data_IF_522381829468
#
_entry.id   IF_522381829468
#
_cell.length_a   1.000
_cell.length_b   1.000
_cell.length_c   1.000
_cell.angle_alpha   90.00
_cell.angle_beta   90.00
_cell.angle_gamma   90.00
#
_symmetry.space_group_name_H-M   'P 1'
#
loop_
_entity.id
_entity.type
_entity.pdbx_description
1 polymer ?
#
# COMPACT_ATOMS: atom_id res chain seq x y z
N UNK A 1 -33.55 17.55 13.85
CA UNK A 1 -33.42 17.84 12.73
C UNK A 1 -32.31 17.61 12.37
N UNK A 2 -32.04 16.10 11.39
CA UNK A 2 -30.48 16.45 11.04
C UNK A 2 -30.70 17.14 10.16
N UNK A 3 -29.54 17.74 10.46
CA UNK A 3 -28.68 18.90 9.61
C UNK A 3 -27.97 18.38 8.48
N UNK A 4 -28.75 18.86 7.04
CA UNK A 4 -28.20 18.40 5.95
C UNK A 4 -26.25 18.27 5.94
N UNK A 5 -25.70 17.50 5.39
CA UNK A 5 -24.31 17.21 5.41
C UNK A 5 -24.03 19.45 4.21
N UNK A 6 -22.95 19.81 4.56
CA UNK A 6 -22.05 20.83 4.16
C UNK A 6 -22.05 20.43 2.34
N UNK A 7 -21.56 19.40 2.03
CA UNK A 7 -21.17 18.60 0.96
C UNK A 7 -23.16 19.12 -0.24
N UNK A 8 -23.70 18.42 0.74
CA UNK A 8 -25.21 18.47 -0.17
C UNK A 8 -25.71 19.67 -0.29
N UNK A 9 -25.51 20.36 0.63
CA UNK A 9 -25.65 21.98 0.54
C UNK A 9 -24.83 22.59 -0.39
N UNK A 10 -23.85 22.34 -0.72
CA UNK A 10 -23.08 23.47 -1.31
C UNK A 10 -23.36 22.83 -3.07
N UNK A 11 -23.72 21.25 -3.28
CA UNK A 11 -23.75 20.50 -4.37
C UNK A 11 -25.58 20.97 -4.95
N UNK A 12 -26.56 21.48 -3.78
CA UNK A 12 -27.57 21.70 -4.27
C UNK A 12 -27.95 22.74 -5.20
N UNK A 13 -26.91 24.11 -4.74
CA UNK A 13 -26.94 24.83 -5.32
C UNK A 13 -26.26 24.99 -6.97
N UNK A 14 -26.48 25.28 -8.06
CA UNK A 14 -25.65 25.67 -9.18
C UNK A 14 -25.08 26.19 -9.29
N UNK A 15 -23.46 26.16 -10.01
CA UNK A 15 -22.71 26.77 -9.66
C UNK A 15 -22.97 27.63 -10.45
N UNK A 16 -22.52 29.15 -10.22
CA UNK A 16 -22.25 29.91 -11.20
C UNK A 16 -21.14 29.58 -12.33
N UNK A 17 -21.38 30.16 -13.79
CA UNK A 17 -21.00 29.94 -14.37
C UNK A 17 -19.70 30.90 -14.63
N UNK A 18 -17.71 30.32 -14.69
CA UNK A 18 -17.12 30.72 -14.36
C UNK A 18 -16.36 30.83 -15.67
N UNK A 19 -16.85 31.41 -17.14
CA UNK A 19 -16.36 30.97 -18.48
C UNK A 19 -15.55 32.56 -18.52
N UNK A 20 -15.76 33.44 -17.29
CA UNK A 20 -14.00 34.57 -17.89
C UNK A 20 -12.79 34.08 -16.79
N UNK A 21 -12.74 32.67 -16.13
CA UNK A 21 -11.95 31.87 -15.70
C UNK A 21 -11.32 31.20 -16.17
N UNK A 22 -9.88 31.74 -17.12
CA UNK A 22 -9.08 30.93 -18.21
C UNK A 22 -9.25 29.43 -17.73
N UNK A 23 -9.53 28.67 -16.52
CA UNK A 23 -9.34 27.45 -16.44
C UNK A 23 -10.70 27.09 -16.49
N UNK A 24 -11.68 27.73 -16.37
CA UNK A 24 -13.13 27.03 -17.33
C UNK A 24 -13.80 27.33 -18.50
N UNK A 25 -13.24 29.03 -18.86
CA UNK A 25 -13.45 28.98 -20.14
C UNK A 25 -12.36 28.67 -21.29
N UNK A 26 -10.94 28.56 -21.09
CA UNK A 26 -10.52 28.12 -22.01
C UNK A 26 -10.06 26.72 -21.71
N UNK A 27 -9.52 25.96 -20.52
CA UNK A 27 -8.74 24.86 -20.37
C UNK A 27 -10.28 23.65 -20.72
N UNK A 28 -9.98 22.83 -21.74
CA UNK A 28 -10.94 21.56 -21.56
C UNK A 28 -10.79 20.78 -20.06
N UNK A 29 -11.78 19.97 -20.16
CA UNK A 29 -12.03 18.72 -18.68
C UNK A 29 -10.78 18.15 -18.67
N UNK A 30 -10.27 17.69 -19.53
CA UNK A 30 -9.48 17.04 -19.64
C UNK A 30 -8.10 17.62 -18.84
N UNK A 31 -7.48 18.66 -19.19
CA UNK A 31 -6.77 19.83 -18.40
C UNK A 31 -6.67 19.99 -17.22
N UNK A 32 -7.83 20.19 -17.00
CA UNK A 32 -8.86 20.70 -15.60
C UNK A 32 -8.29 19.64 -14.74
N UNK A 33 -8.76 18.34 -15.29
CA UNK A 33 -8.60 17.15 -14.39
C UNK A 33 -7.01 16.82 -14.10
N UNK A 34 -6.18 17.00 -15.00
CA UNK A 34 -4.65 17.04 -14.63
C UNK A 34 -4.22 17.99 -14.41
N UNK A 35 -4.96 19.36 -13.66
CA UNK A 35 -4.22 20.06 -13.19
C UNK A 35 -5.15 19.79 -11.66
N UNK A 36 -6.06 19.76 -11.65
CA UNK A 36 -7.07 18.97 -10.56
C UNK A 36 -6.53 17.94 -9.44
N UNK A 37 -5.39 17.13 -10.43
CA UNK A 37 -5.14 15.67 -10.09
C UNK A 37 -3.70 16.20 -9.66
N UNK A 38 -3.04 17.23 -9.64
CA UNK A 38 -1.40 17.75 -9.23
C UNK A 38 -1.94 18.25 -7.91
N UNK A 39 -2.76 19.60 -8.02
CA UNK A 39 -3.07 20.14 -6.98
C UNK A 39 -3.70 19.81 -5.70
N UNK A 40 -4.61 18.53 -6.10
CA UNK A 40 -5.11 17.56 -4.84
C UNK A 40 -4.60 16.40 -4.54
N UNK A 41 -3.13 15.87 -4.92
CA UNK A 41 -2.35 15.36 -4.54
C UNK A 41 -1.84 15.06 -3.46
N UNK A 42 -1.93 13.90 -2.38
CA UNK A 42 -1.19 14.10 -0.85
C UNK A 42 -0.08 14.14 -0.93
N UNK A 43 0.63 14.86 0.54
CA UNK A 43 2.10 14.79 0.64
C UNK A 43 2.10 14.75 2.10
N UNK A 44 3.45 14.05 2.82
CA UNK A 44 3.29 14.15 4.03
C UNK A 44 3.04 15.59 4.93
N UNK A 45 2.67 15.52 5.60
CA UNK A 45 2.16 16.99 6.32
C UNK A 45 3.92 17.31 7.00
N UNK A 46 4.15 18.94 5.96
CA UNK A 46 5.74 19.66 6.28
C UNK A 46 5.57 20.22 8.10
N UNK A 47 4.22 20.24 8.60
CA UNK A 47 4.34 21.41 10.35
C UNK A 47 5.00 19.94 11.16
N UNK A 48 6.37 20.34 11.70
CA UNK A 48 6.75 19.78 12.66
C UNK A 48 6.42 19.32 13.88
N UNK A 49 5.24 19.50 14.56
CA UNK A 49 4.98 19.20 15.27
C UNK A 49 3.80 17.76 15.07
N UNK A 50 3.39 17.53 13.70
CA UNK A 50 2.31 16.33 12.93
C UNK A 50 3.78 15.50 12.90
N UNK A 51 5.00 15.20 12.88
CA UNK A 51 6.04 14.50 12.61
C UNK A 51 6.08 13.76 13.78
N UNK A 52 5.66 12.56 12.98
CA UNK A 52 6.15 10.74 14.09
C UNK A 52 7.16 10.96 14.71
N UNK A 53 7.46 10.40 15.68
CA UNK A 53 8.94 10.65 16.47
C UNK A 53 9.42 9.35 16.28
N UNK A 54 11.27 10.10 16.13
CA UNK A 54 11.94 8.53 15.41
C UNK A 54 12.12 7.69 15.94
N UNK A 55 11.67 7.32 17.48
CA UNK A 55 11.77 6.46 18.31
C UNK A 55 10.66 5.39 17.83
N UNK A 56 10.05 5.29 17.04
CA UNK A 56 9.02 4.44 16.87
C UNK A 56 9.21 3.67 15.34
N UNK A 57 8.64 2.25 16.03
CA UNK A 57 8.98 1.52 14.45
C UNK A 57 8.16 2.09 13.07
N UNK A 58 7.28 2.91 13.13
CA UNK A 58 6.39 3.27 11.70
C UNK A 58 7.12 4.65 10.95
N UNK A 59 8.07 5.26 11.93
CA UNK A 59 8.85 6.33 11.33
C UNK A 59 9.80 5.59 10.13
N UNK A 60 9.92 6.33 9.12
CA UNK A 60 10.58 5.94 7.89
C UNK A 60 10.56 7.27 6.74
N UNK A 61 11.70 7.23 6.11
CA UNK A 61 12.17 8.21 5.23
C UNK A 61 11.00 8.78 3.97
N UNK A 62 9.56 7.65 3.57
CA UNK A 62 8.69 8.18 2.92
C UNK A 62 7.40 8.11 3.76
N UNK A 63 7.63 7.75 5.08
CA UNK A 63 6.26 7.63 5.89
C UNK A 63 6.81 8.38 7.65
N UNK A 64 7.18 9.95 7.53
CA UNK A 64 7.77 10.37 8.79
C UNK A 64 6.39 11.78 8.90
N UNK A 65 5.44 11.68 8.95
CA UNK A 65 4.24 11.92 9.17
C UNK A 65 2.91 11.86 8.63
N UNK A 66 1.81 12.35 9.52
CA UNK A 66 0.67 12.26 8.61
C UNK A 66 0.39 12.60 6.84
N UNK A 67 -0.36 11.76 5.76
CA UNK A 67 -0.54 12.28 4.33
C UNK A 67 -2.13 13.44 4.65
N UNK A 68 -1.39 14.34 4.02
CA UNK A 68 -2.91 15.47 3.94
C UNK A 68 -2.72 15.87 2.35
N UNK A 69 -3.63 16.23 1.60
CA UNK A 69 -4.53 17.08 0.62
C UNK A 69 -4.15 18.80 0.71
N UNK A 70 -3.88 19.63 0.34
CA UNK A 70 -4.30 21.00 0.51
C UNK A 70 -5.81 21.11 -0.34
N UNK A 71 -6.34 21.72 0.12
CA UNK A 71 -8.26 21.44 -0.07
C UNK A 71 -8.48 23.03 -0.22
N UNK A 72 -7.71 24.06 -0.31
CA UNK A 72 -7.73 25.66 -0.97
C UNK A 72 -8.34 26.05 -2.17
N UNK A 73 -8.22 25.02 -2.97
CA UNK A 73 -8.70 24.62 -4.27
C UNK A 73 -9.96 24.18 -4.20
N UNK A 74 -10.70 23.22 -3.30
CA UNK A 74 -12.20 23.13 -3.17
C UNK A 74 -12.85 24.31 -2.29
N UNK A 75 -12.25 25.18 -1.70
CA UNK A 75 -12.83 26.20 -0.90
C UNK A 75 -12.61 27.75 -1.96
N UNK A 76 -12.09 27.28 -3.21
CA UNK A 76 -11.99 28.27 -4.09
C UNK A 76 -13.50 28.64 -4.96
N UNK A 77 -14.01 27.77 -5.68
CA UNK A 77 -15.03 27.87 -6.35
C UNK A 77 -16.36 26.37 -5.94
N UNK A 78 -17.50 26.65 -6.22
CA UNK A 78 -18.30 25.78 -6.42
C UNK A 78 -18.09 24.60 -7.79
N UNK A 79 -17.73 25.35 -8.56
CA UNK A 79 -17.31 24.41 -10.04
C UNK A 79 -16.38 23.86 -9.79
N UNK A 80 -15.21 24.12 -9.88
CA UNK A 80 -13.99 23.18 -8.84
C UNK A 80 -14.07 22.16 -7.55
N UNK A 81 -15.04 22.65 -7.05
CA UNK A 81 -15.40 21.66 -5.74
C UNK A 81 -16.45 20.62 -6.27
N UNK A 82 -17.56 21.30 -7.19
CA UNK A 82 -18.54 20.42 -7.94
C UNK A 82 -17.87 18.97 -8.61
N UNK A 83 -16.69 19.55 -9.63
CA UNK A 83 -15.93 18.15 -10.21
C UNK A 83 -14.86 17.54 -9.35
N UNK A 84 -14.75 18.01 -7.79
CA UNK A 84 -13.07 17.59 -7.95
C UNK A 84 -13.01 17.07 -6.03
N UNK A 85 -14.19 17.16 -5.40
CA UNK A 85 -14.37 17.51 -3.91
C UNK A 85 -14.22 15.66 -3.16
N UNK A 86 -14.20 14.90 -4.13
CA UNK A 86 -13.76 13.14 -3.79
C UNK A 86 -12.21 12.76 -4.29
N UNK A 87 -11.39 13.71 -5.25
CA UNK A 87 -10.36 13.65 -5.78
C UNK A 87 -9.20 13.52 -4.86
N UNK A 88 -9.56 14.17 -3.75
CA UNK A 88 -7.87 14.03 -2.31
C UNK A 88 -8.28 12.26 -1.39
N UNK A 89 -9.39 11.96 -1.66
CA UNK A 89 -9.55 10.54 -1.33
C UNK A 89 -8.97 9.83 -2.47
N UNK A 90 -9.55 10.14 -3.52
CA UNK A 90 -9.32 8.72 -4.40
C UNK A 90 -7.60 8.84 -4.81
N UNK A 91 -7.11 9.72 -5.04
CA UNK A 91 -5.90 10.12 -5.63
C UNK A 91 -4.85 9.73 -4.46
N UNK A 92 -5.27 10.09 -2.77
CA UNK A 92 -4.19 9.51 -1.65
C UNK A 92 -3.63 8.35 -2.24
N UNK A 93 -2.69 7.97 -1.70
CA UNK A 93 -2.37 6.52 -1.17
C UNK A 93 -3.21 5.83 0.15
N UNK A 94 -3.99 4.87 -0.02
CA UNK A 94 -4.62 4.50 1.03
C UNK A 94 -3.77 3.68 2.13
N UNK A 95 -3.27 4.03 3.27
CA UNK A 95 -2.31 3.70 4.01
C UNK A 95 -3.10 3.05 4.78
N UNK A 96 -2.69 1.41 5.15
CA UNK A 96 -3.74 0.67 6.48
C UNK A 96 -2.42 0.04 7.06
N UNK A 97 -2.52 0.17 8.16
CA UNK A 97 -1.75 -1.28 9.24
C UNK A 97 -2.60 -2.08 9.49
N UNK A 98 -1.96 -3.50 9.06
CA UNK A 98 -2.52 -4.68 9.99
C UNK A 98 -1.69 -5.18 10.81
N UNK A 99 -1.43 -4.44 11.70
CA UNK A 99 -0.49 -4.99 12.82
C UNK A 99 -1.28 -4.76 14.49
N UNK A 100 -0.47 -5.05 15.58
CA UNK A 100 -0.97 -4.68 16.84
C UNK A 100 -0.89 -3.36 16.65
N UNK A 101 -1.40 -2.27 17.77
CA UNK A 101 -1.92 -0.88 17.97
C UNK A 101 -0.74 -0.05 18.01
N UNK A 102 0.23 -0.66 19.02
CA UNK A 102 1.37 -0.08 19.27
C UNK A 102 2.78 -0.05 18.00
N UNK A 103 2.09 -0.71 17.20
CA UNK A 103 2.93 -0.79 15.81
C UNK A 103 2.54 0.31 14.85
N UNK A 104 1.30 0.83 14.57
CA UNK A 104 0.71 2.02 13.65
C UNK A 104 0.47 3.10 14.74
N UNK A 105 0.98 4.72 13.82
CA UNK A 105 0.82 5.70 14.34
C UNK A 105 -0.36 6.06 15.41
N UNK A 106 0.00 6.67 16.30
CA UNK A 106 -1.49 6.98 17.10
C UNK A 106 -2.65 7.49 16.61
N UNK A 107 -2.43 8.17 15.88
CA UNK A 107 -3.98 8.65 15.16
C UNK A 107 -4.81 7.30 14.43
N UNK A 108 -4.25 6.68 14.27
CA UNK A 108 -4.37 5.40 13.24
C UNK A 108 -5.19 4.20 14.57
N UNK A 109 -6.53 3.93 14.01
CA UNK A 109 -6.96 2.89 15.26
C UNK A 109 -6.85 1.63 14.08
N UNK A 110 -6.57 0.92 14.39
CA UNK A 110 -6.08 -0.70 13.56
C UNK A 110 -7.59 -1.24 13.55
N UNK A 111 -8.43 -0.80 14.56
CA UNK A 111 -9.88 -1.61 15.06
C UNK A 111 -11.11 -1.54 14.22
N UNK A 112 -10.86 -0.05 13.60
CA UNK A 112 -11.78 0.41 13.47
C UNK A 112 -12.15 1.00 11.78
N UNK A 113 -10.40 1.18 11.46
CA UNK A 113 -9.90 1.57 10.43
C UNK A 113 -10.72 1.22 8.91
N UNK A 114 -11.06 -0.09 9.18
CA UNK A 114 -11.53 -0.79 7.71
C UNK A 114 -13.05 -0.68 7.97
N UNK A 115 -13.88 -0.03 9.05
CA UNK A 115 -14.77 0.36 8.39
C UNK A 115 -15.29 1.55 8.13
N UNK A 116 -14.46 2.48 8.47
CA UNK A 116 -13.82 3.87 8.08
C UNK A 116 -14.15 4.16 6.69
N UNK A 117 -12.66 3.28 6.37
CA UNK A 117 -12.61 3.02 4.87
C UNK A 117 -14.12 2.56 4.04
N UNK A 118 -14.41 1.87 4.48
CA UNK A 118 -15.80 0.81 3.55
C UNK A 118 -16.97 2.04 3.98
N UNK A 119 -17.03 2.73 4.95
CA UNK A 119 -18.37 4.18 5.18
C UNK A 119 -17.67 4.97 4.23
N UNK A 120 -16.51 5.41 4.18
CA UNK A 120 -16.18 6.59 2.98
C UNK A 120 -16.29 6.51 1.60
N UNK A 121 -15.98 4.80 0.98
CA UNK A 121 -16.05 4.64 0.03
C UNK A 121 -17.73 4.57 -0.53
N UNK A 122 -17.88 4.23 0.16
CA UNK A 122 -19.74 4.25 0.09
C UNK A 122 -20.61 5.48 0.03
N UNK A 123 -20.05 6.54 0.95
CA UNK A 123 -20.48 8.15 0.71
C UNK A 123 -19.91 8.36 -1.03
N UNK A 124 -18.63 8.17 -1.03
CA UNK A 124 -18.08 8.53 -2.35
C UNK A 124 -19.23 8.23 -3.84
N UNK A 125 -19.26 6.53 -3.89
CA UNK A 125 -20.01 6.14 -4.64
C UNK A 125 -21.60 7.06 -4.70
N UNK A 126 -22.33 7.09 -3.27
CA UNK A 126 -23.19 7.35 -3.75
C UNK A 126 -23.71 8.73 -4.01
N UNK A 127 -22.70 9.68 -3.84
CA UNK A 127 -22.51 11.14 -4.30
C UNK A 127 -22.28 11.15 -5.65
N UNK A 128 -21.64 10.49 -6.03
CA UNK A 128 -21.13 10.34 -7.70
C UNK A 128 -22.40 9.42 -8.67
N UNK A 129 -23.39 8.99 -7.83
CA UNK A 129 -24.23 8.61 -8.39
C UNK A 129 -24.68 7.10 -8.61
N UNK A 130 -23.64 6.77 -8.13
CA UNK A 130 -23.47 4.73 -7.93
C UNK A 130 -22.04 4.53 -9.23
N UNK A 131 -21.42 5.82 -9.57
CA UNK A 131 -20.24 5.52 -10.47
C UNK A 131 -19.38 4.49 -9.76
N UNK A 132 -18.99 3.72 -10.77
CA UNK A 132 -17.62 3.07 -10.06
C UNK A 132 -16.15 3.81 -9.63
N UNK A 133 -15.57 3.77 -8.91
CA UNK A 133 -14.07 4.38 -8.99
C UNK A 133 -12.86 3.79 -8.45
N UNK A 134 -11.85 4.02 -9.34
CA UNK A 134 -10.84 3.16 -8.77
C UNK A 134 -9.89 4.73 -7.68
N UNK A 135 -8.91 3.63 -6.82
CA UNK A 135 -8.06 4.55 -6.00
C UNK A 135 -6.66 4.17 -6.84
N UNK A 136 -5.92 5.30 -6.14
CA UNK A 136 -4.85 5.11 -7.06
C UNK A 136 -3.73 3.86 -6.23
N UNK A 137 -3.75 4.42 -5.30
CA UNK A 137 -2.85 3.07 -4.42
C UNK A 137 -3.58 2.85 -2.99
N UNK A 138 -3.06 1.66 -2.82
CA UNK A 138 -3.50 0.94 -1.62
C UNK A 138 -2.18 0.45 -0.96
N UNK A 139 -1.75 0.67 0.34
CA UNK A 139 -0.40 0.48 0.79
C UNK A 139 -0.47 -0.04 2.08
N UNK A 140 -0.45 -1.58 2.41
CA UNK A 140 -0.38 -2.34 3.48
C UNK A 140 0.98 -2.31 4.78
N UNK A 141 0.82 -2.32 5.57
CA UNK A 141 2.07 -2.49 6.78
C UNK A 141 1.49 -3.56 7.11
N UNK A 142 2.07 -4.40 7.43
CA UNK A 142 1.48 -6.15 7.84
C UNK A 142 2.41 -6.70 9.01
N UNK A 143 2.31 -6.69 9.97
CA UNK A 143 2.63 -7.92 10.67
C UNK A 143 2.26 -9.36 10.10
N UNK A 144 3.02 -10.51 10.62
CA UNK A 144 3.47 -11.35 10.15
C UNK A 144 1.63 -11.93 10.78
N UNK A 145 1.61 -12.12 11.86
CA UNK A 145 0.87 -13.26 12.43
C UNK A 145 -0.56 -12.53 11.50
N UNK A 146 -0.65 -10.86 11.76
CA UNK A 146 -1.75 -10.76 11.24
C UNK A 146 -2.24 -10.57 9.50
N UNK A 147 -0.85 -10.87 8.84
CA UNK A 147 -1.21 -11.26 7.12
C UNK A 147 -1.39 -12.75 7.11
N UNK A 148 -0.93 -13.58 7.54
CA UNK A 148 -0.84 -14.73 8.05
C UNK A 148 -2.16 -15.55 8.13
N UNK A 149 -2.96 -14.92 8.91
CA UNK A 149 -4.02 -15.11 9.62
C UNK A 149 -5.23 -14.83 8.55
N UNK A 150 -5.00 -13.73 7.46
CA UNK A 150 -5.79 -13.63 6.46
C UNK A 150 -6.66 -12.50 6.59
N UNK A 151 -5.80 -11.25 7.28
CA UNK A 151 -6.57 -9.97 7.23
C UNK A 151 -6.37 -9.56 6.31
N UNK A 152 -5.16 -9.56 5.33
CA UNK A 152 -5.51 -8.54 4.23
C UNK A 152 -6.37 -9.21 3.12
N UNK A 153 -6.68 -10.35 3.00
CA UNK A 153 -7.57 -10.73 2.10
C UNK A 153 -9.44 -10.19 2.68
N UNK A 154 -9.86 -9.90 3.98
CA UNK A 154 -10.35 -9.44 5.04
C UNK A 154 -10.67 -7.79 4.19
N UNK A 155 -9.56 -7.21 4.34
CA UNK A 155 -8.96 -5.48 3.89
C UNK A 155 -9.90 -5.46 2.25
N UNK A 156 -9.18 -6.37 1.44
CA UNK A 156 -9.25 -6.26 0.15
C UNK A 156 -10.88 -6.44 -0.13
N UNK A 157 -11.79 -7.44 0.64
CA UNK A 157 -13.32 -7.22 0.61
C UNK A 157 -14.02 -6.26 1.18
N UNK A 158 -12.98 -5.33 1.23
CA UNK A 158 -14.07 -4.30 1.10
C UNK A 158 -14.79 -3.70 0.35
N UNK A 159 -15.87 -3.61 0.34
CA UNK A 159 -16.55 -3.01 -0.98
C UNK A 159 -16.27 -1.50 -1.55
N UNK A 160 -16.42 -1.67 -2.78
CA UNK A 160 -15.97 -0.55 -3.62
C UNK A 160 -14.32 0.04 -3.61
N UNK A 161 -13.52 -0.98 -2.88
CA UNK A 161 -12.02 -0.71 -2.41
C UNK A 161 -11.60 -1.37 -4.25
N UNK A 162 -11.34 -0.50 -5.03
CA UNK A 162 -10.49 -0.76 -6.90
C UNK A 162 -9.12 -0.23 -6.67
N UNK A 163 -8.33 -0.78 -6.12
CA UNK A 163 -7.20 -0.02 -5.83
C UNK A 163 -6.41 -0.24 -7.39
N UNK A 164 -5.65 0.58 -8.12
CA UNK A 164 -4.52 0.09 -9.11
C UNK A 164 -3.00 -0.16 -8.69
N UNK A 165 -2.57 0.17 -7.50
CA UNK A 165 -1.17 -0.61 -7.00
C UNK A 165 -2.01 -0.80 -5.63
N UNK A 166 -1.35 -1.97 -5.00
CA UNK A 166 -1.00 -2.63 -4.05
C UNK A 166 0.05 -3.02 -3.66
N UNK A 167 0.08 -2.11 -2.49
CA UNK A 167 1.74 -2.37 -2.06
C UNK A 167 1.70 -3.17 -0.41
N UNK A 168 2.30 -4.07 -0.41
CA UNK A 168 2.37 -5.03 0.66
C UNK A 168 3.76 -4.57 1.59
N UNK A 169 4.35 -4.08 2.66
CA UNK A 169 5.61 -3.88 3.32
C UNK A 169 5.67 -4.43 4.62
N UNK A 170 6.21 -5.39 4.79
CA UNK A 170 6.74 -6.54 6.09
C UNK A 170 7.91 -5.56 6.61
N UNK A 171 7.54 -5.02 7.46
CA UNK A 171 9.23 -4.12 8.25
C UNK A 171 9.74 -4.87 9.16
N UNK A 172 11.14 -5.07 9.33
CA UNK A 172 12.02 -5.43 10.11
C UNK A 172 11.19 -5.69 11.78
N UNK A 173 10.78 -5.21 12.30
CA UNK A 173 9.77 -5.73 13.65
C UNK A 173 8.71 -6.19 13.28
N UNK A 174 8.56 -6.55 12.27
CA UNK A 174 6.95 -7.29 12.10
C UNK A 174 7.32 -8.26 11.14
N UNK A 175 8.40 -9.05 10.87
CA UNK A 175 8.84 -10.34 10.69
C UNK A 175 8.17 -11.24 12.15
N UNK A 176 7.65 -12.49 11.50
CA UNK A 176 7.81 -13.54 13.13
C UNK A 176 9.26 -13.52 13.62
N UNK A 177 8.89 -13.64 14.77
CA UNK A 177 10.27 -13.41 16.31
C UNK A 177 11.57 -13.08 15.83
N UNK A 178 11.39 -11.50 14.87
CA UNK A 178 12.69 -10.60 14.50
C UNK A 178 13.46 -10.48 16.12
N UNK A 179 12.83 -10.37 17.16
CA UNK A 179 13.18 -10.11 18.75
C UNK A 179 14.22 -10.93 19.25
N UNK A 180 14.03 -12.30 18.54
CA UNK A 180 14.85 -13.25 18.81
C UNK A 180 15.51 -13.06 17.59
N UNK A 181 16.20 -12.78 16.73
CA UNK A 181 16.76 -12.74 15.65
C UNK A 181 16.47 -13.76 14.53
N UNK A 182 15.04 -14.70 14.89
CA UNK A 182 15.10 -16.03 13.92
C UNK A 182 15.52 -15.54 12.19
N UNK A 183 15.52 -17.04 11.63
CA UNK A 183 15.75 -16.22 10.25
C UNK A 183 14.12 -16.05 10.23
N UNK A 184 14.54 -15.74 8.71
CA UNK A 184 13.40 -14.59 7.82
C UNK A 184 12.47 -15.87 6.87
N UNK A 185 11.23 -15.47 6.92
CA UNK A 185 10.21 -16.75 6.38
C UNK A 185 9.07 -16.47 6.58
N UNK A 186 8.14 -16.78 5.24
CA UNK A 186 6.69 -16.70 5.31
C UNK A 186 5.73 -17.92 5.01
N UNK A 187 5.02 -18.43 5.82
CA UNK A 187 3.61 -19.14 5.01
C UNK A 187 2.90 -18.80 4.21
N UNK A 188 2.53 -19.48 3.21
CA UNK A 188 1.98 -19.31 1.77
C UNK A 188 0.42 -19.61 2.01
N UNK A 189 -0.27 -19.70 3.29
CA UNK A 189 -1.85 -20.48 3.62
C UNK A 189 -2.85 -18.90 3.02
N UNK A 190 -2.31 -17.80 3.21
CA UNK A 190 -3.21 -16.43 3.00
C UNK A 190 -3.34 -16.26 1.57
N UNK A 191 -2.02 -16.56 0.72
CA UNK A 191 -2.07 -16.57 -0.35
C UNK A 191 -3.30 -16.59 -1.53
N UNK A 192 -4.00 -17.69 -1.14
CA UNK A 192 -5.29 -18.19 -1.55
C UNK A 192 -6.13 -17.20 -1.42
N UNK A 193 -6.52 -17.12 -0.02
CA UNK A 193 -7.68 -16.25 0.62
C UNK A 193 -7.18 -14.23 -0.44
N UNK A 194 -6.28 -14.12 -0.31
CA UNK A 194 -5.82 -12.56 -1.27
C UNK A 194 -6.22 -12.77 -2.93
N UNK A 195 -5.68 -13.98 -3.26
CA UNK A 195 -6.24 -14.44 -4.81
C UNK A 195 -7.49 -14.51 -5.44
N UNK A 196 -8.54 -15.35 -4.03
CA UNK A 196 -10.32 -15.00 -3.92
C UNK A 196 -10.92 -14.10 -4.40
N UNK A 197 -10.05 -12.95 -3.50
CA UNK A 197 -10.78 -11.73 -3.60
C UNK A 197 -10.22 -10.40 -4.56
N UNK A 198 -9.12 -10.51 -4.95
CA UNK A 198 -8.14 -9.53 -5.79
C UNK A 198 -8.67 -8.58 -6.91
N UNK A 199 -9.42 -7.62 -7.29
CA UNK A 199 -9.83 -7.51 -7.72
C UNK A 199 -9.58 -7.06 -8.81
N UNK A 200 -9.88 -6.46 -10.30
CA UNK A 200 -9.12 -6.34 -11.52
C UNK A 200 -8.67 -5.41 -11.86
N UNK A 201 -9.04 -4.10 -10.94
CA UNK A 201 -8.35 -2.73 -11.41
C UNK A 201 -6.87 -3.04 -10.63
N UNK A 202 -6.77 -4.18 -9.86
CA UNK A 202 -5.14 -4.24 -9.67
C UNK A 202 -3.96 -4.59 -10.66
N UNK A 203 -3.30 -3.50 -10.79
CA UNK A 203 -2.24 -3.61 -12.42
C UNK A 203 -1.19 -4.69 -11.69
N UNK A 204 -0.78 -3.68 -10.44
CA UNK A 204 0.43 -3.57 -9.68
C UNK A 204 0.66 -4.05 -8.47
N UNK A 205 1.05 -5.25 -7.49
CA UNK A 205 1.38 -5.80 -6.61
C UNK A 205 2.22 -5.51 -6.18
N UNK A 206 3.13 -4.63 -5.18
CA UNK A 206 4.36 -4.92 -4.88
C UNK A 206 4.31 -5.34 -3.55
N UNK A 207 5.27 -6.34 -3.29
CA UNK A 207 5.66 -6.79 -1.46
C UNK A 207 7.23 -5.95 -1.18
N UNK A 208 7.27 -5.58 -0.69
CA UNK A 208 8.10 -4.77 0.02
C UNK A 208 8.95 -5.52 1.51
N UNK A 209 10.42 -5.93 1.51
CA UNK A 209 10.83 -6.63 2.28
C UNK A 209 11.95 -6.25 2.91
N UNK A 210 11.47 -5.91 4.10
CA UNK A 210 12.55 -4.88 5.21
C UNK A 210 13.17 -5.52 6.40
N UNK A 211 14.32 -5.69 6.05
CA UNK A 211 14.87 -5.95 7.43
C UNK A 211 16.47 -5.24 7.40
N UNK A 212 17.28 -5.67 8.29
CA UNK A 212 18.47 -5.24 8.75
C UNK A 212 19.27 -4.78 7.61
N UNK A 213 20.60 -4.52 7.60
CA UNK A 213 21.46 -4.66 6.42
C UNK A 213 22.16 -5.90 6.67
N UNK A 214 22.37 -5.99 7.90
CA UNK A 214 23.16 -7.30 8.29
C UNK A 214 22.07 -8.73 7.78
N UNK A 215 21.26 -8.60 7.52
CA UNK A 215 20.39 -9.61 7.00
C UNK A 215 20.22 -9.70 5.54
N UNK A 216 20.71 -8.93 4.90
CA UNK A 216 20.52 -8.98 3.08
C UNK A 216 19.97 -9.78 2.71
N UNK A 217 20.88 -11.01 2.68
CA UNK A 217 20.79 -11.92 1.94
C UNK A 217 19.94 -13.32 2.11
N UNK A 218 19.34 -12.95 3.66
CA UNK A 218 18.35 -13.58 3.75
C UNK A 218 16.75 -13.26 3.36
N UNK A 219 16.76 -11.66 2.83
CA UNK A 219 15.99 -10.58 1.85
C UNK A 219 15.54 -11.29 0.84
N UNK A 220 17.16 -11.24 0.25
CA UNK A 220 17.57 -11.70 -0.87
C UNK A 220 17.34 -13.09 -1.61
N UNK A 221 17.47 -14.06 -0.51
CA UNK A 221 16.88 -15.78 -0.64
C UNK A 221 15.34 -15.37 -0.66
N UNK A 222 14.62 -14.80 0.17
CA UNK A 222 13.49 -14.67 0.53
C UNK A 222 12.22 -13.83 -0.84
N UNK A 223 13.55 -13.26 -1.76
CA UNK A 223 12.71 -12.59 -3.09
C UNK A 223 12.60 -13.62 -4.01
N UNK A 224 14.23 -14.22 -4.18
CA UNK A 224 14.33 -15.02 -5.24
C UNK A 224 13.23 -16.61 -5.25
N UNK A 225 13.01 -16.76 -3.79
CA UNK A 225 12.12 -17.75 -3.60
C UNK A 225 10.46 -17.44 -4.12
N UNK A 226 10.22 -15.96 -3.58
CA UNK A 226 9.01 -15.42 -4.04
C UNK A 226 8.96 -15.33 -5.63
N UNK A 227 10.16 -15.18 -6.13
CA UNK A 227 10.04 -14.87 -7.11
C UNK A 227 9.56 -16.44 -8.22
N UNK A 228 10.21 -17.29 -7.93
CA UNK A 228 10.40 -18.68 -8.51
C UNK A 228 8.52 -19.19 -8.22
N UNK A 229 8.31 -19.16 -6.97
CA UNK A 229 7.14 -20.02 -6.49
C UNK A 229 5.91 -19.29 -6.66
N UNK A 230 5.77 -18.08 -5.98
CA UNK A 230 4.77 -16.89 -6.07
C UNK A 230 3.85 -16.38 -7.57
N UNK A 231 2.06 -16.82 -7.29
CA UNK A 231 2.11 -15.84 -8.01
C UNK A 231 0.56 -15.33 -7.84
N UNK A 232 -0.31 -14.49 -7.89
CA UNK A 232 -1.38 -13.89 -7.59
C UNK A 232 -2.42 -13.38 -8.82
N UNK A 233 -3.36 -14.65 -8.88
CA UNK A 233 -4.99 -14.22 -9.26
C UNK A 233 -5.84 -13.62 -9.39
N UNK A 234 -6.35 -12.94 -10.24
CA UNK A 234 -7.06 -11.55 -9.86
C UNK A 234 -8.78 -12.46 -10.18
N UNK A 235 -9.56 -11.75 -9.48
CA UNK A 235 -11.19 -11.96 -9.92
C UNK A 235 -11.46 -12.22 -11.48
N UNK A 236 -11.64 -11.61 -12.29
CA UNK A 236 -11.34 -11.43 -13.42
C UNK A 236 -10.65 -12.37 -14.73
N UNK A 237 -9.26 -13.53 -13.69
CA UNK A 237 -9.11 -14.60 -14.03
C UNK A 237 -7.63 -14.46 -14.51
N UNK A 238 -6.89 -12.94 -14.55
CA UNK A 238 -5.67 -12.65 -15.10
C UNK A 238 -5.03 -12.79 -13.99
N UNK A 239 -3.76 -12.93 -14.15
CA UNK A 239 -2.70 -13.89 -13.21
C UNK A 239 -1.26 -12.52 -12.93
N UNK A 240 -0.78 -12.03 -11.66
CA UNK A 240 0.54 -11.55 -11.46
C UNK A 240 1.38 -12.37 -11.33
N UNK A 241 2.21 -11.83 -12.00
CA UNK A 241 3.74 -13.19 -11.58
C UNK A 241 4.97 -11.97 -11.66
N UNK A 242 5.39 -12.73 -10.50
CA UNK A 242 7.03 -11.65 -10.65
C UNK A 242 8.18 -11.59 -11.44
N UNK A 243 8.88 -11.02 -11.77
CA UNK A 243 9.96 -11.21 -12.81
C UNK A 243 11.19 -11.84 -12.14
N UNK A 244 11.59 -13.25 -12.45
CA UNK A 244 12.54 -14.42 -12.03
C UNK A 244 13.54 -13.93 -12.54
N UNK A 245 14.47 -12.93 -13.86
CA UNK A 245 15.61 -12.73 -13.69
C UNK A 245 16.21 -11.60 -12.72
N UNK A 246 14.63 -10.20 -11.84
CA UNK A 246 15.72 -10.13 -11.49
C UNK A 246 15.89 -8.44 -11.52
N UNK A 247 15.15 -8.48 -13.22
CA UNK A 247 15.73 -6.74 -13.67
C UNK A 247 14.66 -6.01 -12.92
N UNK A 248 13.60 -6.50 -12.73
CA UNK A 248 13.19 -5.42 -11.96
C UNK A 248 12.56 -5.45 -10.67
N UNK A 249 13.41 -5.57 -9.55
CA UNK A 249 13.56 -5.43 -8.31
C UNK A 249 14.31 -4.22 -8.02
N UNK A 250 13.80 -3.59 -6.90
CA UNK A 250 13.95 -2.26 -6.59
C UNK A 250 14.52 -2.37 -5.23
N UNK A 251 15.62 -2.05 -5.18
CA UNK A 251 16.32 -1.94 -3.72
C UNK A 251 16.92 -0.61 -3.17
N UNK A 252 16.26 -0.06 -1.47
CA UNK A 252 16.62 0.89 -1.48
C UNK A 252 16.85 1.10 -0.24
N UNK A 253 17.67 1.30 0.65
CA UNK A 253 18.04 1.31 1.86
C UNK A 253 17.93 3.15 2.80
N UNK A 254 18.45 2.98 4.08
CA UNK A 254 17.61 3.53 5.11
C UNK A 254 18.06 3.77 6.75
N UNK A 255 18.70 4.59 7.16
CA UNK A 255 18.96 4.18 8.52
C UNK A 255 18.29 5.30 9.61
N UNK A 256 17.39 4.15 10.39
CA UNK A 256 17.12 4.65 11.51
C UNK A 256 17.50 4.99 13.07
N UNK A 257 16.85 5.16 13.65
CA UNK A 257 17.22 4.67 15.61
C UNK A 257 16.67 3.63 15.97
N UNK A 258 18.21 2.86 16.54
CA UNK A 258 17.87 1.56 17.37
C UNK A 258 16.79 1.45 18.49
N UNK A 259 16.53 2.74 18.96
CA UNK A 259 15.32 2.83 19.90
C UNK A 259 13.84 3.26 19.32
N UNK A 260 13.19 2.02 20.38
CA UNK A 260 11.56 2.40 19.81
C UNK A 260 10.89 1.90 21.32
N UNK A 261 10.14 2.53 21.72
CA UNK A 261 9.18 2.38 23.22
C UNK A 261 10.05 2.45 24.17
N UNK A 262 10.88 3.33 24.58
CA UNK A 262 11.73 2.82 25.27
C UNK A 262 12.86 1.83 25.84
N UNK A 263 12.92 1.39 24.32
CA UNK A 263 13.64 -0.07 24.38
C UNK A 263 14.79 0.05 23.13
N UNK A 264 16.02 -0.53 23.85
CA UNK A 264 17.13 -0.17 22.66
C UNK A 264 17.61 -0.94 22.03
N UNK A 265 17.32 -1.65 20.78
CA UNK A 265 17.94 -3.33 20.10
C UNK A 265 19.35 -2.93 19.81
N UNK A 266 20.23 -2.80 20.88
CA UNK A 266 21.68 -2.49 20.27
C UNK A 266 22.46 -4.24 19.59
N UNK A 267 21.58 -5.44 19.74
CA UNK A 267 22.31 -6.32 18.76
C UNK A 267 21.92 -5.94 17.10
N UNK A 268 20.87 -4.95 17.12
CA UNK A 268 20.68 -4.40 15.64
C UNK A 268 21.45 -3.06 15.03
N UNK A 269 22.18 -3.00 15.59
CA UNK A 269 23.02 -1.27 15.77
C UNK A 269 24.09 -1.45 14.70
N UNK A 270 24.39 -0.57 14.04
CA UNK A 270 25.23 -0.73 12.49
C UNK A 270 26.15 0.31 13.49
N UNK A 271 26.06 1.02 14.19
CA UNK A 271 26.62 2.05 15.04
C UNK A 271 25.75 2.70 16.47
N UNK A 272 26.42 3.51 17.24
CA UNK A 272 25.85 3.25 18.36
C UNK A 272 24.17 4.50 18.19
N UNK A 273 23.09 3.92 18.88
CA UNK A 273 21.85 4.38 18.35
C UNK A 273 21.27 4.19 16.61
N UNK A 274 21.59 3.70 16.25
CA UNK A 274 21.80 3.72 14.32
C UNK A 274 21.38 2.29 14.15
N UNK A 275 20.45 1.86 13.38
CA UNK A 275 20.17 0.94 12.47
C UNK A 275 20.01 0.83 11.10
N UNK A 276 20.86 0.34 10.37
CA UNK A 276 20.57 0.33 9.02
C UNK A 276 19.61 -0.80 8.27
N UNK A 277 18.60 -0.27 7.36
CA UNK A 277 17.73 -1.05 6.54
C UNK A 277 18.25 -1.32 5.25
N UNK A 278 17.73 -2.22 5.09
CA UNK A 278 17.86 -3.01 3.53
C UNK A 278 16.56 -3.66 3.45
N UNK A 279 15.78 -2.42 2.56
CA UNK A 279 14.96 -3.72 1.52
C UNK A 279 14.79 -3.64 0.03
N UNK A 280 13.47 -4.60 -0.12
CA UNK A 280 13.70 -4.94 -1.25
C UNK A 280 12.08 -5.19 -1.82
N UNK A 281 12.23 -4.67 -3.08
CA UNK A 281 10.64 -4.55 -3.36
C UNK A 281 10.62 -5.76 -4.68
N UNK A 282 9.95 -6.85 -4.73
CA UNK A 282 9.03 -7.28 -5.68
C UNK A 282 8.05 -7.28 -6.29
N UNK A 283 7.80 -6.83 -7.44
CA UNK A 283 6.52 -6.17 -8.13
C UNK A 283 6.16 -7.59 -9.07
N UNK A 284 4.84 -7.53 -8.70
CA UNK A 284 3.95 -8.73 -9.37
C UNK A 284 3.32 -7.94 -10.66
N UNK A 285 3.56 -8.39 -11.57
CA UNK A 285 2.70 -7.58 -12.88
C UNK A 285 2.27 -8.90 -13.63
N UNK A 286 1.52 -8.29 -14.85
CA UNK A 286 1.33 -9.03 -15.61
C UNK A 286 2.00 -9.78 -16.77
N UNK A 287 2.27 -11.31 -16.90
CA UNK A 287 3.30 -11.62 -17.88
C UNK A 287 3.77 -11.23 -19.12
N UNK A 288 2.69 -10.29 -20.06
CA UNK A 288 3.18 -9.27 -21.02
C UNK A 288 4.02 -8.43 -20.67
N UNK A 289 3.96 -7.42 -19.55
CA UNK A 289 4.14 -6.16 -19.32
C UNK A 289 5.56 -6.91 -18.82
N UNK A 290 5.45 -7.39 -18.22
CA UNK A 290 7.50 -8.47 -17.89
C UNK A 290 8.00 -8.73 -18.89
N UNK A 291 7.45 -9.71 -19.68
CA UNK A 291 8.37 -9.58 -21.21
C UNK A 291 8.62 -8.63 -21.99
N UNK A 292 7.19 -7.54 -22.38
CA UNK A 292 8.24 -6.26 -22.90
C UNK A 292 8.78 -5.30 -22.27
N UNK A 293 9.35 -5.61 -20.98
CA UNK A 293 10.47 -4.84 -19.85
C UNK A 293 11.78 -5.90 -20.25
N UNK A 294 11.75 -7.10 -21.37
CA UNK A 294 13.04 -7.88 -21.22
C UNK A 294 13.15 -9.23 -19.99
N UNK A 295 11.91 -9.28 -19.10
CA UNK A 295 11.91 -10.03 -18.43
C UNK A 295 11.33 -11.16 -18.45
N UNK A 296 10.99 -12.11 -17.27
CA UNK A 296 10.61 -13.61 -17.86
C UNK A 296 10.28 -14.48 -16.09
N UNK A 297 9.17 -15.17 -16.39
CA UNK A 297 8.39 -15.55 -15.73
C UNK A 297 8.72 -17.15 -15.08
N UNK A 298 8.96 -17.63 -13.73
CA UNK A 298 9.11 -19.29 -13.07
C UNK A 298 8.14 -19.81 -14.03
N UNK A 299 8.33 -20.81 -15.10
CA UNK A 299 7.71 -22.15 -15.21
C UNK A 299 7.12 -22.46 -14.34
N UNK A 300 7.07 -22.71 -13.15
CA UNK A 300 6.69 -23.46 -11.67
C UNK A 300 5.79 -22.42 -11.31
N UNK A 301 5.56 -21.56 -11.33
CA UNK A 301 4.69 -20.32 -10.77
C UNK A 301 3.89 -20.37 -12.09
N UNK A 302 3.82 -20.21 -13.42
CA UNK A 302 2.90 -20.30 -14.38
C UNK A 302 2.12 -21.91 -14.35
N UNK A 303 2.60 -22.89 -13.98
CA UNK A 303 2.30 -24.20 -13.79
C UNK A 303 1.47 -24.43 -12.28
N UNK A 304 1.79 -23.82 -11.63
CA UNK A 304 0.78 -24.01 -10.20
C UNK A 304 -0.48 -23.00 -10.40
N UNK A 305 -0.13 -21.61 -11.32
CA UNK A 305 -1.14 -20.64 -11.88
C UNK A 305 -2.41 -21.33 -12.25
N UNK A 306 -2.00 -22.38 -13.47
CA UNK A 306 -2.57 -23.12 -14.37
C UNK A 306 -3.64 -24.09 -13.74
N UNK A 307 -3.00 -24.70 -12.81
CA UNK A 307 -3.19 -25.63 -12.14
C UNK A 307 -4.52 -25.18 -10.67
N UNK A 308 -3.93 -24.14 -10.43
CA UNK A 308 -5.22 -23.27 -8.93
C UNK A 308 -4.26 -23.91 -7.92
N UNK A 309 -3.01 -24.37 -8.28
CA UNK A 309 -2.14 -25.20 -7.40
C UNK A 309 -1.98 -23.95 -5.89
N UNK A 310 -2.19 -23.85 -4.76
CA UNK A 310 -2.07 -22.84 -3.88
C UNK A 310 -1.57 -23.63 -2.48
N UNK A 311 -0.63 -25.08 -3.14
CA UNK A 311 0.21 -25.93 -1.99
C UNK A 311 0.74 -25.38 -1.36
N UNK A 312 0.69 -24.99 0.54
CA UNK A 312 1.34 -24.38 1.19
C UNK A 312 3.24 -24.58 1.48
N UNK A 313 2.68 -25.76 1.18
CA UNK A 313 4.50 -26.45 1.33
C UNK A 313 5.97 -26.05 0.37
N UNK A 314 4.83 -26.12 -1.07
CA UNK A 314 5.28 -25.75 -2.17
C UNK A 314 5.54 -24.07 -2.06
N UNK A 315 4.58 -23.20 -2.16
CA UNK A 315 4.54 -21.68 -1.97
C UNK A 315 5.50 -21.39 -0.44
N UNK A 316 5.74 -22.20 0.61
CA UNK A 316 6.59 -21.42 1.66
C UNK A 316 7.98 -20.73 0.95
N UNK A 317 8.33 -20.03 1.68
CA UNK A 317 9.58 -18.73 1.92
C UNK A 317 10.39 -19.49 3.10
N UNK A 318 11.35 -19.58 3.04
CA UNK A 318 12.06 -19.40 4.57
C UNK A 318 13.48 -19.16 4.35
N UNK A 319 14.55 -19.32 4.68
CA UNK A 319 16.28 -18.86 5.35
C UNK A 319 16.56 -20.93 5.85
N UNK A 320 16.97 -21.07 5.45
CA UNK A 320 17.54 -22.60 6.55
C UNK A 320 18.21 -21.79 7.68
N UNK A 321 18.16 -22.80 8.99
CA UNK A 321 19.10 -22.30 9.81
C UNK A 321 20.17 -22.22 9.60
N UNK A 322 21.23 -21.56 10.18
CA UNK A 322 22.54 -21.44 10.46
C UNK A 322 22.76 -22.45 10.99
N UNK A 323 24.14 -23.58 10.21
CA UNK A 323 24.31 -25.27 11.18
C UNK A 323 24.35 -24.56 12.50
N UNK A 324 24.23 -25.50 13.43
CA UNK A 324 24.25 -25.28 14.47
C UNK A 324 26.11 -26.24 14.62
#
# INVERSE_FOLDING_TARGET
MTQIPLHTQILSVPAARQDESPLFGVLPAEIRSAIFSLALTDYPDPTPDNQYAAETCYTRPHYFAPRKSDVALLQACRMAYAETWFLPFVLQEQTHWLTAQDRAPPEYKVHVSQRALQSRLQQIQEKRGGETFDTEGLRVFAQMYVLEGGKLARLLLTPRLYPRRLTLTIRHADWWNWESDQPLRFEANWIKGVCDVLEGSVKEFCIELESLERKKDQIDLIAKQMREKWFFKRKDGAVLFPDVTGGNVEVSRWSGTSTWHGKTWTRDETEPGRIDYYVLTVPFLLQRTIERKGGAVSEVAIQAANKNDFNPRKMKLFCPRPGR
#
